data_IF_214853574437
#
_entry.id   IF_214853574437
#
_cell.length_a   1.000
_cell.length_b   1.000
_cell.length_c   1.000
_cell.angle_alpha   90.00
_cell.angle_beta   90.00
_cell.angle_gamma   90.00
#
_symmetry.space_group_name_H-M   'P 1'
#
loop_
_entity.id
_entity.type
_entity.pdbx_description
1 polymer ?
#
# COMPACT_ATOMS: atom_id res chain seq x y z
N UNK A 1 -10.19 10.56 1.58
CA UNK A 1 -9.45 9.36 1.75
C UNK A 1 -9.30 8.32 2.76
N UNK A 2 -8.47 9.12 3.82
CA UNK A 2 -8.04 8.15 5.07
C UNK A 2 -9.10 7.38 5.50
N UNK A 3 -10.44 7.50 6.00
CA UNK A 3 -11.45 6.72 6.31
C UNK A 3 -11.37 5.55 5.16
N UNK A 4 -11.29 5.87 4.05
CA UNK A 4 -11.64 4.94 2.86
C UNK A 4 -10.47 4.11 3.06
N UNK A 5 -9.30 4.28 3.17
CA UNK A 5 -8.41 3.25 3.46
C UNK A 5 -8.70 2.40 4.77
N UNK A 6 -8.80 3.03 5.56
CA UNK A 6 -9.11 2.21 7.14
C UNK A 6 -10.47 1.11 7.00
N UNK A 7 -11.50 1.58 6.19
CA UNK A 7 -12.59 0.75 5.94
C UNK A 7 -12.08 -0.43 4.84
N UNK A 8 -11.30 -0.06 3.69
CA UNK A 8 -10.73 -1.09 3.01
C UNK A 8 -10.07 -1.81 3.60
N UNK A 9 -9.16 -2.06 4.53
CA UNK A 9 -8.09 -2.16 5.20
C UNK A 9 -9.15 -3.35 6.20
N UNK A 10 -10.06 -2.90 6.99
CA UNK A 10 -10.89 -3.53 7.83
C UNK A 10 -11.74 -4.65 6.97
N UNK A 11 -12.32 -4.58 5.53
CA UNK A 11 -12.78 -5.16 4.76
C UNK A 11 -11.61 -6.57 4.46
N UNK A 12 -10.27 -6.04 3.89
CA UNK A 12 -9.43 -7.08 3.52
C UNK A 12 -8.91 -7.99 4.48
N UNK A 13 -9.08 -7.40 5.97
CA UNK A 13 -8.54 -8.44 7.26
C UNK A 13 -9.92 -9.52 7.11
N UNK A 14 -11.35 -8.77 7.19
CA UNK A 14 -12.41 -9.76 7.25
C UNK A 14 -12.33 -10.99 6.72
N UNK A 15 -12.05 -10.55 5.20
CA UNK A 15 -11.68 -11.34 3.91
C UNK A 15 -10.48 -12.08 4.31
N UNK A 16 -9.96 -11.74 5.03
CA UNK A 16 -8.65 -12.95 5.39
C UNK A 16 -8.62 -14.03 6.41
N UNK A 17 -9.29 -13.34 7.28
CA UNK A 17 -9.63 -14.09 8.04
C UNK A 17 -10.61 -15.38 8.48
N UNK A 18 -11.21 -15.14 7.14
CA UNK A 18 -12.61 -16.39 6.63
C UNK A 18 -11.79 -17.49 5.86
N UNK A 19 -10.15 -17.65 5.86
CA UNK A 19 -9.38 -18.24 5.10
C UNK A 19 -8.63 -19.25 5.63
N UNK A 20 -8.77 -20.48 5.24
CA UNK A 20 -8.29 -21.65 6.28
C UNK A 20 -6.75 -21.42 6.85
N UNK A 21 -6.93 -21.80 8.02
CA UNK A 21 -5.78 -21.54 9.33
C UNK A 21 -4.35 -21.98 8.46
N UNK A 22 -4.18 -23.01 7.77
CA UNK A 22 -2.79 -22.81 6.85
C UNK A 22 -2.27 -22.34 6.11
N UNK A 23 -3.65 -21.55 5.80
CA UNK A 23 -2.85 -19.95 4.59
C UNK A 23 -2.76 -18.68 5.50
N UNK A 24 -3.46 -18.60 6.62
CA UNK A 24 -3.55 -17.84 7.65
C UNK A 24 -1.91 -17.69 8.52
N UNK A 25 -1.68 -18.62 9.19
CA UNK A 25 -0.40 -18.58 9.37
C UNK A 25 0.87 -18.81 8.40
N UNK A 26 0.88 -18.84 7.69
CA UNK A 26 1.92 -18.29 6.39
C UNK A 26 1.78 -16.95 6.16
N UNK A 27 1.06 -15.99 6.61
CA UNK A 27 0.75 -14.50 5.63
C UNK A 27 -0.10 -13.84 7.15
N UNK A 28 0.92 -13.55 8.47
CA UNK A 28 0.58 -13.05 9.59
C UNK A 28 0.15 -11.72 9.48
N UNK A 29 0.35 -11.24 8.63
CA UNK A 29 0.78 -9.70 8.18
C UNK A 29 0.06 -9.45 6.62
N UNK A 30 -1.02 -9.93 6.82
CA UNK A 30 -1.82 -10.06 5.26
C UNK A 30 -1.73 -8.61 4.51
N UNK A 31 -2.31 -7.43 4.77
CA UNK A 31 -2.56 -6.00 4.72
C UNK A 31 -1.79 -5.17 5.42
N UNK A 32 -1.34 -4.01 5.02
CA UNK A 32 -1.15 -3.07 6.10
C UNK A 32 -1.57 -1.91 5.62
N UNK A 33 -1.78 -0.44 6.31
CA UNK A 33 -1.91 0.27 5.59
C UNK A 33 -0.57 1.07 6.28
N UNK A 34 -0.10 2.30 4.77
CA UNK A 34 0.79 2.81 4.94
C UNK A 34 0.68 4.33 4.28
N UNK A 35 0.18 5.29 5.38
CA UNK A 35 -0.07 6.86 5.53
C UNK A 35 0.60 7.59 6.39
N UNK A 36 0.17 8.85 6.06
CA UNK A 36 1.18 10.03 6.99
C UNK A 36 0.81 9.39 8.11
N UNK A 37 0.40 8.74 8.81
CA UNK A 37 -0.28 8.63 10.49
C UNK A 37 0.50 7.73 10.51
N UNK A 38 0.63 6.76 9.64
CA UNK A 38 1.78 5.47 9.98
C UNK A 38 3.29 6.04 11.03
N UNK A 39 3.10 5.15 12.19
CA UNK A 39 4.41 5.63 13.08
C UNK A 39 5.45 5.65 12.43
N UNK A 40 6.60 5.71 12.67
CA UNK A 40 8.09 5.45 12.09
C UNK A 40 8.56 3.90 12.37
N UNK A 41 7.88 3.76 13.96
CA UNK A 41 8.46 2.22 13.96
C UNK A 41 7.29 1.39 13.12
N UNK A 42 6.02 1.40 13.25
CA UNK A 42 5.16 1.07 12.11
C UNK A 42 6.17 0.83 10.70
N UNK A 43 6.41 1.88 10.04
CA UNK A 43 6.79 2.11 9.01
C UNK A 43 8.14 1.42 8.76
N UNK A 44 8.98 1.10 9.73
CA UNK A 44 9.96 0.12 9.68
C UNK A 44 9.96 -1.17 9.91
N UNK A 45 8.49 -1.59 10.24
CA UNK A 45 8.27 -3.02 10.44
C UNK A 45 7.87 -3.19 9.06
N UNK A 46 6.88 -2.92 8.71
CA UNK A 46 6.57 -2.52 7.45
C UNK A 46 7.31 -2.93 6.12
N UNK A 47 8.49 -2.19 6.24
CA UNK A 47 9.41 -1.99 5.16
C UNK A 47 10.67 -3.48 5.47
N UNK A 48 10.73 -4.15 6.63
CA UNK A 48 11.53 -5.08 7.03
C UNK A 48 10.41 -6.41 6.89
N UNK A 49 9.42 -6.08 6.99
CA UNK A 49 8.66 -7.39 6.81
C UNK A 49 6.92 -7.28 6.12
N UNK A 50 7.89 -7.10 4.56
CA UNK A 50 6.24 -6.05 3.68
C UNK A 50 5.09 -7.30 3.68
N UNK A 51 4.09 -6.36 3.80
CA UNK A 51 3.13 -7.34 3.48
C UNK A 51 2.37 -7.46 2.01
N UNK A 52 1.93 -8.61 2.09
CA UNK A 52 0.58 -8.97 0.81
C UNK A 52 0.11 -7.83 0.26
N UNK A 53 -0.34 -7.07 0.72
CA UNK A 53 -1.25 -6.11 0.53
C UNK A 53 -0.97 -4.63 1.53
N UNK A 54 -0.73 -3.59 0.48
CA UNK A 54 -0.12 -2.35 0.96
C UNK A 54 -1.41 -1.17 0.36
N UNK A 55 -1.87 -0.87 1.48
CA UNK A 55 -2.75 0.24 1.47
C UNK A 55 -2.13 1.28 1.52
N UNK A 56 -2.12 2.32 0.93
CA UNK A 56 -1.19 3.91 0.61
C UNK A 56 -2.04 4.62 -0.28
N UNK A 57 -1.62 5.88 -0.03
CA UNK A 57 -2.41 6.92 -0.72
C UNK A 57 -0.85 8.02 -1.71
N UNK A 58 -1.17 8.27 -3.37
CA UNK A 58 0.08 9.16 -3.89
C UNK A 58 1.01 9.57 -3.40
N UNK A 59 0.55 10.59 -2.30
CA UNK A 59 1.86 11.33 -1.61
C UNK A 59 2.83 9.96 -0.76
N UNK A 60 2.08 9.15 -0.17
CA UNK A 60 3.30 8.11 0.75
C UNK A 60 4.25 7.91 -0.75
N UNK A 61 3.96 7.16 -1.85
CA UNK A 61 4.28 6.40 -2.70
C UNK A 61 5.53 7.30 -3.09
N UNK A 62 4.52 8.89 -3.72
CA UNK A 62 5.74 9.94 -3.95
C UNK A 62 7.13 10.28 -3.09
N UNK A 63 6.53 10.95 -1.47
CA UNK A 63 7.68 11.24 -0.87
C UNK A 63 8.23 9.96 -0.06
N UNK A 64 7.79 9.01 0.42
CA UNK A 64 8.28 7.71 1.13
C UNK A 64 8.64 6.55 0.66
N UNK A 65 8.26 6.37 -0.50
CA UNK A 65 8.53 4.71 -1.38
C UNK A 65 9.25 4.98 -2.33
N UNK A 66 8.83 5.60 -3.49
CA UNK A 66 9.85 6.03 -4.62
C UNK A 66 10.64 6.79 -4.83
N UNK A 67 11.18 7.47 -3.92
CA UNK A 67 13.01 8.38 -3.82
C UNK A 67 13.52 7.08 -2.62
N UNK A 68 13.28 6.22 -1.99
CA UNK A 68 13.73 5.38 -0.90
C UNK A 68 13.22 3.49 -1.26
N UNK A 69 13.24 3.53 -2.93
CA UNK A 69 12.97 2.34 -3.67
C UNK A 69 13.41 1.49 -3.14
N UNK A 70 15.43 1.46 -2.85
CA UNK A 70 16.38 0.37 -2.35
C UNK A 70 15.42 -0.29 -0.97
N UNK A 71 14.76 0.86 -0.42
CA UNK A 71 14.35 0.22 1.27
C UNK A 71 12.69 -0.65 0.77
N UNK A 72 12.61 -0.31 -0.28
CA UNK A 72 11.24 -1.10 -0.76
C UNK A 72 11.38 -2.35 -1.67
N UNK A 73 12.94 -2.72 -1.76
CA UNK A 73 13.29 -3.47 -3.03
C UNK A 73 12.11 -5.02 -2.40
N UNK A 74 12.50 -5.24 -1.56
CA UNK A 74 11.77 -6.91 -1.48
C UNK A 74 10.16 -6.91 -1.32
N UNK A 75 9.52 -5.57 -1.38
CA UNK A 75 7.95 -5.30 -1.98
C UNK A 75 7.77 -5.16 -3.62
N UNK A 76 8.84 -4.05 -3.84
CA UNK A 76 8.63 -3.77 -5.52
C UNK A 76 9.17 -4.97 -6.36
N UNK A 77 10.12 -5.83 -6.12
CA UNK A 77 10.52 -7.19 -6.99
C UNK A 77 9.47 -8.41 -6.98
N UNK A 78 8.00 -8.06 -5.84
CA UNK A 78 7.30 -8.89 -6.14
C UNK A 78 5.85 -8.12 -5.87
N UNK A 79 5.69 -7.23 -6.87
CA UNK A 79 4.78 -5.95 -7.03
C UNK A 79 4.18 -6.53 -8.34
N UNK A 80 2.50 -7.32 -8.61
CA UNK A 80 2.26 -7.58 -9.67
C UNK A 80 1.10 -6.58 -9.97
N UNK A 81 0.12 -6.13 -8.74
CA UNK A 81 -1.06 -5.45 -9.35
C UNK A 81 -0.47 -4.27 -8.23
N UNK A 82 -1.25 -3.07 -9.37
CA UNK A 82 -1.48 -1.76 -8.45
C UNK A 82 -2.68 -1.35 -8.72
N UNK A 83 -3.80 -1.54 -7.74
CA UNK A 83 -5.28 -1.16 -7.95
C UNK A 83 -5.10 0.48 -6.92
N UNK A 84 -6.08 1.27 -8.46
CA UNK A 84 -5.81 2.91 -8.05
C UNK A 84 -7.24 2.81 -7.62
N UNK A 85 -7.86 3.55 -6.33
CA UNK A 85 -8.86 3.40 -6.34
C UNK A 85 -9.73 4.61 -6.51
N UNK A 86 -10.82 5.01 -7.07
CA UNK A 86 -11.29 6.73 -7.50
C UNK A 86 -10.59 7.26 -8.32
N UNK A 87 -10.20 6.52 -9.60
CA UNK A 87 -9.59 6.84 -11.04
C UNK A 87 -10.40 8.17 -11.49
N UNK A 88 -11.69 8.10 -11.15
CA UNK A 88 -12.36 9.89 -11.54
C UNK A 88 -12.04 10.42 -11.05
N UNK A 89 -11.60 10.61 -9.34
CA UNK A 89 -11.20 11.66 -9.06
C UNK A 89 -10.23 12.33 -9.39
N UNK A 90 -8.72 11.71 -9.89
CA UNK A 90 -7.46 12.21 -10.42
C UNK A 90 -7.50 12.84 -11.83
N UNK A 91 -8.13 14.22 -11.55
CA UNK A 91 -8.26 14.74 -12.78
C UNK A 91 -7.43 16.11 -12.71
N UNK A 92 -7.52 17.44 -13.61
CA UNK A 92 -6.49 18.33 -13.79
C UNK A 92 -4.93 18.65 -13.17
N UNK A 93 -4.61 19.18 -12.18
CA UNK A 93 -3.07 18.69 -11.87
C UNK A 93 -3.10 18.34 -11.02
N UNK A 94 -4.02 17.51 -10.16
CA UNK A 94 -3.67 16.30 -9.70
C UNK A 94 -3.81 14.96 -10.31
N UNK A 95 -4.36 15.04 -11.46
CA UNK A 95 -4.32 14.00 -12.69
C UNK A 95 -2.72 13.60 -12.93
N UNK A 96 -2.55 14.97 -13.59
CA UNK A 96 -1.09 15.04 -14.02
C UNK A 96 -0.07 14.61 -13.14
N UNK A 97 0.39 14.92 -11.52
CA UNK A 97 0.90 14.46 -10.45
C UNK A 97 0.69 13.39 -10.21
N UNK A 98 -0.84 12.11 -10.47
CA UNK A 98 -0.78 10.70 -10.10
C UNK A 98 -0.49 10.45 -11.85
N UNK A 99 -0.35 10.50 -12.69
CA UNK A 99 0.42 10.45 -13.80
C UNK A 99 1.93 9.87 -13.60
N UNK A 100 2.44 11.11 -13.59
CA UNK A 100 3.69 10.98 -13.10
C UNK A 100 4.34 10.25 -11.90
N UNK A 101 3.75 10.51 -10.77
CA UNK A 101 3.82 9.34 -9.61
C UNK A 101 3.96 7.60 -9.91
N UNK A 102 2.48 7.57 -11.26
CA UNK A 102 2.56 5.72 -11.92
C UNK A 102 3.39 5.31 -12.68
N UNK A 103 3.78 6.86 -13.21
CA UNK A 103 5.09 6.71 -14.20
C UNK A 103 6.48 5.83 -13.74
N UNK A 104 7.00 6.24 -12.53
CA UNK A 104 8.23 6.59 -11.65
C UNK A 104 7.33 4.55 -11.06
N UNK A 105 6.97 3.99 -11.55
CA UNK A 105 6.63 2.88 -10.49
C UNK A 105 6.65 2.04 -11.61
N UNK A 106 6.73 2.08 -12.70
CA UNK A 106 7.40 1.34 -13.91
C UNK A 106 8.59 1.08 -14.36
#
# INVERSE_FOLDING_TARGET
MKALAQDQYKVLEGLFARLPTEIRSKHPHFAALFDGDTSSYARRKIRENPPKVLLSNPEMLHLSMLPYHRNWQSFFSRLRYVVIDEVHSYRGVLGSHMAWVIRRLG
#
